data_IF_017833583329
#
_entry.id   IF_017833583329
#
_cell.length_a   1.000
_cell.length_b   1.000
_cell.length_c   1.000
_cell.angle_alpha   90.00
_cell.angle_beta   90.00
_cell.angle_gamma   90.00
#
_symmetry.space_group_name_H-M   'P 1'
#
loop_
_entity.id
_entity.type
_entity.pdbx_description
1 polymer ?
#
# COMPACT_ATOMS: atom_id res chain seq x y z
N UNK A 1 41.44 -49.90 27.87
CA UNK A 1 41.46 -48.38 28.37
C UNK A 1 40.12 -47.80 27.55
N UNK A 2 39.26 -47.45 28.39
CA UNK A 2 38.82 -46.78 29.17
C UNK A 2 37.97 -45.57 28.70
N UNK A 3 36.52 -46.30 29.05
CA UNK A 3 35.56 -45.03 28.92
C UNK A 3 36.09 -44.08 30.29
N UNK A 4 35.20 -42.74 30.55
CA UNK A 4 34.26 -42.77 31.18
C UNK A 4 33.57 -41.78 30.81
N UNK A 5 31.65 -42.01 30.87
CA UNK A 5 30.84 -41.67 30.92
C UNK A 5 30.67 -39.87 31.85
N UNK A 6 30.18 -38.79 31.33
CA UNK A 6 29.08 -38.00 31.77
C UNK A 6 28.98 -36.93 31.27
N UNK A 7 27.99 -36.39 30.86
CA UNK A 7 26.31 -35.95 31.63
C UNK A 7 25.11 -35.71 30.84
N UNK A 8 24.14 -36.00 30.65
CA UNK A 8 22.90 -35.70 29.76
C UNK A 8 22.39 -34.03 30.20
N UNK A 9 21.87 -33.42 28.83
CA UNK A 9 20.31 -32.48 28.70
C UNK A 9 20.14 -32.74 27.46
N UNK A 10 19.48 -34.06 27.28
CA UNK A 10 17.95 -33.75 27.43
C UNK A 10 17.17 -32.69 26.66
N UNK A 11 16.45 -32.84 25.60
CA UNK A 11 15.09 -32.42 25.17
C UNK A 11 15.52 -30.94 24.51
N UNK A 12 15.20 -31.18 22.96
CA UNK A 12 14.08 -30.49 22.22
C UNK A 12 14.03 -30.83 21.00
N UNK A 13 12.96 -32.17 20.74
CA UNK A 13 12.46 -33.35 19.91
C UNK A 13 11.74 -31.59 19.61
N UNK A 14 12.24 -31.08 18.47
CA UNK A 14 11.16 -30.16 17.52
C UNK A 14 10.36 -31.53 16.70
N UNK A 15 9.11 -31.31 17.27
CA UNK A 15 8.28 -32.82 16.58
C UNK A 15 7.91 -32.42 15.01
N UNK A 16 8.13 -33.10 14.03
CA UNK A 16 7.28 -33.21 12.62
C UNK A 16 7.54 -31.85 12.28
N UNK A 17 8.26 -31.30 11.65
CA UNK A 17 8.22 -30.05 10.31
C UNK A 17 8.68 -31.03 9.30
N UNK A 18 7.97 -31.95 8.74
CA UNK A 18 7.82 -32.13 7.03
C UNK A 18 7.70 -30.78 6.37
N UNK A 19 8.59 -29.86 6.41
CA UNK A 19 9.01 -28.21 5.57
C UNK A 19 9.71 -28.89 5.03
N UNK A 20 9.06 -29.24 3.85
CA UNK A 20 9.79 -29.58 2.53
C UNK A 20 9.74 -28.70 1.79
N UNK A 21 11.35 -28.31 1.42
CA UNK A 21 11.67 -27.02 0.63
C UNK A 21 12.04 -25.61 0.87
N UNK A 22 12.10 -24.94 2.40
CA UNK A 22 12.76 -23.79 2.22
C UNK A 22 13.90 -23.92 2.85
N UNK A 23 15.07 -23.96 1.91
CA UNK A 23 16.33 -23.73 2.17
C UNK A 23 16.64 -22.22 1.82
N UNK A 24 15.74 -21.29 3.09
CA UNK A 24 15.83 -19.86 3.65
C UNK A 24 17.84 -20.36 3.57
N UNK A 25 17.98 -20.07 2.33
CA UNK A 25 19.75 -19.77 2.19
C UNK A 25 20.32 -19.33 3.50
N UNK A 26 21.50 -20.33 4.16
CA UNK A 26 22.40 -19.55 4.97
C UNK A 26 22.84 -18.46 5.07
N UNK A 27 23.17 -17.49 3.70
CA UNK A 27 23.03 -16.00 3.86
C UNK A 27 22.02 -15.32 4.05
N UNK A 28 20.11 -15.56 3.89
CA UNK A 28 19.50 -14.99 4.16
C UNK A 28 19.26 -15.06 5.29
N UNK A 29 19.11 -15.61 6.60
CA UNK A 29 19.52 -16.42 7.70
C UNK A 29 20.28 -15.19 8.56
N UNK A 30 21.52 -14.89 7.81
CA UNK A 30 22.80 -14.14 8.75
C UNK A 30 22.30 -12.44 8.36
N UNK A 31 21.56 -12.42 7.24
CA UNK A 31 21.21 -10.91 6.95
C UNK A 31 19.59 -10.43 8.08
N UNK A 32 18.85 -11.53 8.27
CA UNK A 32 17.84 -11.28 9.24
C UNK A 32 18.13 -11.24 10.46
N UNK A 33 19.72 -12.24 10.95
CA UNK A 33 20.06 -12.14 12.29
C UNK A 33 20.59 -10.61 12.72
N UNK A 34 21.32 -9.75 12.13
CA UNK A 34 22.16 -8.88 11.70
C UNK A 34 21.25 -7.18 11.52
N UNK A 35 20.11 -7.50 10.86
CA UNK A 35 19.40 -6.38 11.05
C UNK A 35 18.37 -6.20 12.35
N UNK A 36 17.82 -4.88 12.09
CA UNK A 36 17.19 -4.35 13.12
C UNK A 36 15.64 -4.22 12.86
N UNK A 37 15.36 -4.02 11.75
CA UNK A 37 13.96 -4.30 10.60
C UNK A 37 13.71 -4.95 9.59
N UNK A 38 12.08 -5.15 9.39
CA UNK A 38 12.17 -6.44 8.38
C UNK A 38 12.49 -5.68 7.09
N UNK A 39 12.33 -3.96 6.65
CA UNK A 39 12.89 -3.25 5.34
C UNK A 39 14.26 -3.18 5.27
N UNK A 40 14.91 -3.75 6.06
CA UNK A 40 16.59 -3.40 5.95
C UNK A 40 17.00 -4.85 5.95
N UNK A 41 16.32 -6.05 6.24
CA UNK A 41 16.27 -7.14 6.06
C UNK A 41 15.96 -7.07 4.13
N UNK A 42 15.18 -6.84 4.03
CA UNK A 42 14.52 -7.11 2.26
C UNK A 42 15.61 -5.71 1.36
N UNK A 43 15.94 -4.49 1.80
CA UNK A 43 17.11 -4.41 0.97
C UNK A 43 18.26 -5.03 0.99
N UNK A 44 19.67 -5.58 1.86
CA UNK A 44 20.21 -5.99 2.21
C UNK A 44 20.01 -7.33 1.42
N UNK A 45 18.74 -7.93 1.64
CA UNK A 45 18.70 -9.48 0.40
C UNK A 45 18.56 -9.32 -1.11
N UNK A 46 18.05 -7.55 -1.40
CA UNK A 46 17.48 -7.61 -2.73
C UNK A 46 19.12 -6.78 -3.30
N UNK A 47 19.90 -6.22 -2.12
CA UNK A 47 21.57 -5.77 -2.51
C UNK A 47 22.27 -7.56 -3.09
N UNK A 48 21.85 -8.34 -1.90
CA UNK A 48 22.71 -9.56 -2.70
C UNK A 48 22.32 -10.56 -3.54
N UNK A 49 20.85 -10.09 -4.57
CA UNK A 49 20.15 -10.54 -5.35
C UNK A 49 19.85 -11.93 -4.79
N UNK A 50 19.74 -12.24 -3.34
CA UNK A 50 18.85 -13.16 -2.94
C UNK A 50 17.32 -13.44 -2.85
N UNK A 51 16.64 -12.31 -3.16
CA UNK A 51 15.59 -12.12 -3.46
C UNK A 51 15.06 -10.86 -4.96
N UNK A 52 14.46 -11.29 -5.53
CA UNK A 52 14.00 -10.84 -6.48
C UNK A 52 13.40 -9.45 -6.41
N UNK A 53 13.85 -8.05 -6.91
CA UNK A 53 13.47 -6.88 -6.69
C UNK A 53 12.09 -6.63 -6.53
N UNK A 54 11.67 -6.10 -5.41
CA UNK A 54 10.07 -6.40 -5.55
C UNK A 54 9.07 -5.60 -6.95
N UNK A 55 8.68 -5.90 -7.66
CA UNK A 55 8.32 -5.13 -9.29
C UNK A 55 7.23 -3.65 -8.34
N UNK A 56 7.66 -3.02 -8.76
CA UNK A 56 6.86 -1.46 -8.25
C UNK A 56 6.47 -1.74 -9.16
N UNK A 57 5.01 -2.13 -8.85
CA UNK A 57 4.22 -1.69 -9.75
C UNK A 57 3.09 -0.11 -9.97
N UNK A 58 3.74 0.29 -11.40
CA UNK A 58 3.63 1.58 -11.34
C UNK A 58 2.13 1.21 -12.35
N UNK A 59 1.80 0.47 -12.09
CA UNK A 59 0.14 0.30 -12.03
C UNK A 59 -0.56 1.59 -11.20
N UNK A 60 -1.38 2.60 -12.13
CA UNK A 60 -1.80 3.40 -11.44
C UNK A 60 -3.03 3.09 -10.49
N UNK A 61 -2.28 3.63 -9.04
CA UNK A 61 -3.18 3.15 -7.92
C UNK A 61 -4.89 3.45 -8.42
N UNK A 62 -5.33 2.58 -8.94
CA UNK A 62 -6.58 2.77 -9.59
C UNK A 62 -7.66 3.69 -8.14
N UNK A 63 -7.12 4.35 -8.00
CA UNK A 63 -8.09 5.30 -6.90
C UNK A 63 -9.80 4.79 -7.35
N UNK A 64 -9.95 4.06 -5.98
CA UNK A 64 -11.91 3.78 -6.55
C UNK A 64 -12.48 5.35 -5.78
N UNK A 65 -12.58 5.75 -6.47
CA UNK A 65 -12.95 7.19 -6.87
C UNK A 65 -14.59 7.01 -5.86
N UNK A 66 -14.60 8.12 -4.49
CA UNK A 66 -15.36 7.15 -3.53
C UNK A 66 -17.11 8.39 -4.22
N UNK A 67 -16.78 8.87 -5.26
CA UNK A 67 -17.90 9.66 -6.27
C UNK A 67 -17.40 9.97 -7.29
N UNK A 68 -18.06 10.33 -8.00
CA UNK A 68 -17.82 10.95 -9.60
C UNK A 68 -18.70 12.23 -9.81
N UNK A 69 -17.90 13.42 -10.08
CA UNK A 69 -19.21 14.78 -10.52
C UNK A 69 -20.19 14.11 -11.56
N UNK A 70 -21.53 14.61 -11.03
CA UNK A 70 -22.82 14.64 -11.77
C UNK A 70 -22.55 15.39 -13.51
N UNK A 71 -22.25 16.07 -13.00
CA UNK A 71 -22.51 17.17 -14.75
C UNK A 71 -20.89 16.52 -15.68
N UNK A 72 -19.33 16.40 -15.20
CA UNK A 72 -18.58 16.14 -16.52
C UNK A 72 -18.18 14.66 -16.51
N UNK A 73 -18.62 14.08 -15.18
CA UNK A 73 -18.17 12.77 -15.13
C UNK A 73 -16.60 12.39 -14.06
N UNK A 74 -16.11 13.63 -13.89
CA UNK A 74 -14.87 13.37 -13.09
C UNK A 74 -14.61 12.96 -12.21
N UNK A 75 -13.48 12.18 -11.77
CA UNK A 75 -13.67 11.75 -10.52
C UNK A 75 -12.98 12.40 -9.49
N UNK A 76 -14.28 12.24 -8.06
CA UNK A 76 -14.31 13.29 -7.12
C UNK A 76 -13.56 12.38 -5.97
N UNK A 77 -12.89 13.40 -5.22
CA UNK A 77 -12.28 13.44 -3.80
C UNK A 77 -12.64 14.36 -2.89
N UNK A 78 -12.54 13.77 -1.84
CA UNK A 78 -12.97 14.34 -0.89
C UNK A 78 -12.17 15.50 -0.47
N UNK A 79 -12.81 16.75 0.81
CA UNK A 79 -11.76 18.19 0.99
C UNK A 79 -10.72 17.90 1.56
N UNK A 80 -10.76 16.92 2.28
CA UNK A 80 -9.26 16.35 3.08
C UNK A 80 -8.35 15.50 2.37
N UNK A 81 -8.37 14.86 0.70
CA UNK A 81 -7.58 14.61 0.29
C UNK A 81 -6.51 14.94 -0.56
N UNK A 82 -5.50 15.45 -0.10
CA UNK A 82 -4.26 15.87 -1.24
C UNK A 82 -4.58 15.32 -2.57
N UNK A 83 -4.16 16.21 -3.49
CA UNK A 83 -4.09 16.00 -4.85
C UNK A 83 -2.80 14.94 -5.36
N UNK A 84 -1.70 15.19 -4.26
CA UNK A 84 -0.65 14.34 -4.55
C UNK A 84 -1.00 12.48 -4.37
N UNK A 85 -1.81 12.24 -3.36
CA UNK A 85 -2.17 10.62 -2.99
C UNK A 85 -3.72 10.64 -4.36
N UNK A 86 -4.32 11.58 -4.80
CA UNK A 86 -5.35 11.29 -5.64
C UNK A 86 -5.26 12.31 -7.14
N UNK A 87 -4.05 12.26 -7.51
CA UNK A 87 -4.16 12.92 -9.26
C UNK A 87 -5.13 12.66 -9.95
N UNK A 88 -4.95 13.65 -10.19
CA UNK A 88 -6.26 14.02 -12.11
C UNK A 88 -7.81 13.78 -11.23
N UNK A 89 -7.74 13.71 -9.67
CA UNK A 89 -9.38 13.84 -9.25
C UNK A 89 -9.55 15.90 -9.07
N UNK A 90 -10.68 15.82 -8.90
CA UNK A 90 -11.73 16.96 -8.35
C UNK A 90 -12.61 17.06 -7.40
N UNK A 91 -12.20 18.24 -6.41
CA UNK A 91 -12.62 18.10 -5.08
C UNK A 91 -14.77 18.21 -5.28
N UNK A 92 -15.22 17.44 -5.10
CA UNK A 92 -17.01 17.70 -4.56
C UNK A 92 -17.18 18.82 -4.09
N UNK A 93 -18.35 19.33 -4.21
CA UNK A 93 -18.35 20.51 -3.00
C UNK A 93 -19.92 20.08 -2.96
N UNK A 94 -20.77 20.34 -3.43
CA UNK A 94 -22.40 20.62 -3.44
C UNK A 94 -22.78 19.69 -4.20
N UNK A 95 -24.39 19.26 -4.00
CA UNK A 95 -24.62 18.69 -5.11
C UNK A 95 -24.13 17.75 -5.91
N UNK A 96 -23.13 16.85 -5.08
CA UNK A 96 -22.18 16.17 -6.20
C UNK A 96 -21.52 16.60 -7.00
N UNK A 97 -21.72 18.03 -7.25
CA UNK A 97 -20.87 18.49 -8.46
C UNK A 97 -19.30 19.13 -7.84
N UNK A 98 -18.19 18.97 -9.14
CA UNK A 98 -17.03 20.12 -8.30
C UNK A 98 -17.35 21.21 -8.74
N UNK A 99 -16.29 21.85 -8.48
CA UNK A 99 -16.71 23.55 -7.85
C UNK A 99 -17.29 23.94 -9.33
N UNK A 100 -16.47 24.04 -10.50
CA UNK A 100 -16.67 24.62 -11.98
C UNK A 100 -18.58 24.19 -12.43
N UNK A 101 -18.51 23.36 -11.92
CA UNK A 101 -20.01 22.92 -12.17
C UNK A 101 -21.22 23.29 -11.26
N UNK A 102 -20.47 23.30 -10.26
CA UNK A 102 -21.13 24.08 -9.03
C UNK A 102 -21.77 25.34 -9.27
N UNK A 103 -20.76 26.03 -9.89
CA UNK A 103 -21.13 27.21 -9.72
C UNK A 103 -21.39 27.48 -11.12
N UNK A 104 -21.28 27.23 -12.65
CA UNK A 104 -22.08 27.44 -13.21
C UNK A 104 -23.86 26.94 -13.39
N UNK A 105 -24.07 25.80 -12.17
CA UNK A 105 -25.36 25.92 -12.27
C UNK A 105 -25.92 27.13 -11.04
N UNK A 106 -25.20 27.56 -10.05
CA UNK A 106 -25.78 28.79 -9.07
C UNK A 106 -26.27 29.78 -10.60
N UNK A 107 -25.02 30.01 -11.18
CA UNK A 107 -25.30 31.45 -11.98
C UNK A 107 -26.58 31.15 -12.88
N UNK A 108 -26.74 29.91 -13.78
CA UNK A 108 -28.20 29.79 -14.49
C UNK A 108 -29.06 29.80 -13.39
N UNK A 109 -28.86 29.42 -11.75
CA UNK A 109 -30.59 29.50 -11.05
C UNK A 109 -30.33 31.28 -10.90
N UNK A 110 -29.13 32.23 -11.07
CA UNK A 110 -29.46 33.58 -10.58
C UNK A 110 -30.56 34.11 -11.79
N UNK A 111 -29.28 33.66 -13.15
CA UNK A 111 -29.95 34.65 -14.46
C UNK A 111 -31.54 34.39 -14.32
N UNK A 112 -31.74 32.86 -14.34
CA UNK A 112 -33.22 32.62 -13.91
C UNK A 112 -34.12 33.48 -13.41
N UNK A 113 -33.60 33.81 -11.91
CA UNK A 113 -34.28 34.25 -10.80
C UNK A 113 -34.22 36.42 -11.65
N UNK A 114 -33.56 36.70 -12.08
CA UNK A 114 -33.10 37.72 -12.29
C UNK A 114 -33.90 38.13 -13.63
N UNK A 115 -33.90 37.17 -14.85
CA UNK A 115 -35.23 37.44 -15.90
C UNK A 115 -36.41 37.39 -15.54
N UNK A 116 -37.06 36.94 -14.17
CA UNK A 116 -38.19 37.23 -13.31
C UNK A 116 -38.89 38.16 -12.67
N UNK A 117 -37.76 38.94 -12.19
CA UNK A 117 -38.02 39.86 -11.46
C UNK A 117 -37.91 41.60 -12.12
#
# INVERSE_FOLDING_TARGET
>A
MSEPSQYIAESAIFGDTNLVDWTIAPAMRTVAAHSKSTDEVRDMLEMLGLIEPRPVSASPTTVVCQASCLKCGKPGRKPNQSLEKWPGTVILKGRGMCAPCYTAVLDAEKEARDAVA
#
